data_IF_732841911056
#
_entry.id   IF_732841911056
#
_cell.length_a   1.000
_cell.length_b   1.000
_cell.length_c   1.000
_cell.angle_alpha   90.00
_cell.angle_beta   90.00
_cell.angle_gamma   90.00
#
_symmetry.space_group_name_H-M   'P 1'
#
loop_
_entity.id
_entity.type
_entity.pdbx_description
1 polymer ?
#
# COMPACT_ATOMS: atom_id res chain seq x y z
N UNK A 1 -5.79 15.76 44.34
CA UNK A 1 -6.50 14.71 43.23
C UNK A 1 -7.47 15.36 41.90
N UNK A 2 -8.65 16.02 43.17
CA UNK A 2 -9.23 16.65 42.70
C UNK A 2 -8.83 18.05 41.93
N UNK A 3 -7.96 18.90 42.05
CA UNK A 3 -7.48 19.81 41.62
C UNK A 3 -6.47 19.75 39.95
N UNK A 4 -6.05 18.75 40.23
CA UNK A 4 -5.42 18.22 39.06
C UNK A 4 -6.14 17.65 37.96
N UNK A 5 -7.44 17.02 38.31
CA UNK A 5 -8.15 17.03 37.18
C UNK A 5 -9.07 18.03 36.77
N UNK A 6 -9.47 19.48 37.73
CA UNK A 6 -10.35 19.81 37.03
C UNK A 6 -8.87 20.81 35.99
N UNK A 7 -7.50 21.19 36.71
CA UNK A 7 -6.66 21.45 35.60
C UNK A 7 -6.35 20.61 34.22
N UNK A 8 -6.28 19.41 34.47
CA UNK A 8 -6.07 18.61 32.86
C UNK A 8 -7.61 18.88 32.20
N UNK A 9 -9.11 18.81 32.98
CA UNK A 9 -9.97 19.36 32.02
C UNK A 9 -9.93 20.32 31.61
N UNK A 10 -10.33 21.68 32.13
CA UNK A 10 -9.64 23.28 31.51
C UNK A 10 -8.86 23.21 30.33
N UNK A 11 -7.60 22.49 30.86
CA UNK A 11 -6.54 22.29 29.49
C UNK A 11 -6.87 21.78 28.36
N UNK A 12 -8.05 20.69 28.17
CA UNK A 12 -8.09 19.86 27.00
C UNK A 12 -9.52 20.68 26.62
N UNK A 13 -10.09 21.43 27.55
CA UNK A 13 -11.52 21.84 26.67
C UNK A 13 -10.86 23.25 26.63
N UNK A 14 -9.47 23.94 26.31
CA UNK A 14 -9.37 25.04 25.73
C UNK A 14 -8.36 24.54 24.50
N UNK A 15 -8.20 23.57 24.49
CA UNK A 15 -6.80 22.93 23.58
C UNK A 15 -7.93 22.56 22.01
N UNK A 16 -9.79 21.73 22.74
CA UNK A 16 -10.80 21.65 21.53
C UNK A 16 -11.40 23.00 21.29
N UNK A 17 -11.38 24.12 21.97
CA UNK A 17 -12.08 25.15 21.93
C UNK A 17 -11.42 25.98 19.97
N UNK A 18 -10.09 25.80 20.62
CA UNK A 18 -8.81 26.45 19.88
C UNK A 18 -8.83 25.86 18.60
N UNK A 19 -9.07 24.73 18.33
CA UNK A 19 -8.67 23.68 17.41
C UNK A 19 -10.24 23.44 16.52
N UNK A 20 -11.27 24.16 17.46
CA UNK A 20 -12.73 23.97 16.64
C UNK A 20 -13.33 25.37 16.01
N UNK A 21 -12.67 26.53 16.07
CA UNK A 21 -12.37 27.74 15.70
C UNK A 21 -11.49 27.87 14.55
N UNK A 22 -10.37 27.04 14.69
CA UNK A 22 -9.69 26.98 13.77
C UNK A 22 -10.47 26.41 12.34
N UNK A 23 -11.15 25.12 12.37
CA UNK A 23 -11.85 24.54 11.73
C UNK A 23 -13.24 25.50 11.21
N UNK A 24 -13.82 26.27 11.69
CA UNK A 24 -14.95 27.11 11.01
C UNK A 24 -14.18 28.11 10.20
N UNK A 25 -12.70 28.16 10.77
CA UNK A 25 -12.03 29.32 9.78
C UNK A 25 -11.91 28.43 8.28
N UNK A 26 -11.52 27.50 8.34
CA UNK A 26 -11.18 26.72 6.86
C UNK A 26 -11.87 26.63 6.37
N UNK A 27 -13.49 26.17 6.81
CA UNK A 27 -14.83 26.24 5.70
C UNK A 27 -15.23 26.78 4.98
N UNK A 28 -14.58 28.39 5.23
CA UNK A 28 -15.18 29.95 4.60
C UNK A 28 -14.29 30.38 3.73
N UNK A 29 -12.78 29.33 3.05
CA UNK A 29 -11.81 29.59 2.17
C UNK A 29 -12.95 28.70 0.58
N UNK A 30 -13.55 29.82 0.30
CA UNK A 30 -13.89 29.60 -0.95
C UNK A 30 -13.02 28.59 -1.90
N UNK A 31 -13.05 27.49 -2.75
CA UNK A 31 -12.61 27.45 -3.92
C UNK A 31 -12.70 28.24 -4.92
N UNK A 32 -11.57 28.89 -4.93
CA UNK A 32 -11.93 29.50 -6.55
C UNK A 32 -11.26 28.24 -7.35
N UNK A 33 -12.17 27.64 -7.92
CA UNK A 33 -12.58 26.97 -9.31
C UNK A 33 -11.25 27.60 -10.53
N UNK A 34 -10.06 27.63 -10.19
CA UNK A 34 -9.13 28.54 -11.73
C UNK A 34 -9.51 27.78 -12.67
N UNK A 35 -9.98 29.03 -13.53
CA UNK A 35 -10.50 28.79 -15.00
C UNK A 35 -9.97 28.25 -15.67
N UNK A 36 -9.81 27.26 -16.05
CA UNK A 36 -8.49 26.46 -17.23
C UNK A 36 -8.64 27.16 -18.53
N UNK A 37 -7.65 27.78 -18.63
CA UNK A 37 -7.06 28.45 -19.55
C UNK A 37 -6.91 27.04 -20.71
N UNK A 38 -7.58 27.69 -22.10
CA UNK A 38 -7.85 26.66 -22.78
C UNK A 38 -6.31 26.87 -23.82
N UNK A 39 -5.75 25.99 -23.97
CA UNK A 39 -4.31 25.76 -25.21
C UNK A 39 -5.15 26.23 -26.52
N UNK A 40 -5.16 27.44 -27.37
CA UNK A 40 -5.29 27.41 -28.27
C UNK A 40 -4.90 26.46 -29.62
N UNK A 41 -4.15 25.53 -29.74
CA UNK A 41 -3.43 24.24 -30.44
C UNK A 41 -3.89 23.51 -29.72
N UNK A 42 -4.89 22.89 -29.15
CA UNK A 42 -5.34 21.91 -28.83
C UNK A 42 -6.41 21.16 -29.93
N UNK A 43 -5.39 20.33 -30.67
CA UNK A 43 -6.24 19.30 -31.93
C UNK A 43 -7.80 18.89 -31.28
N UNK A 44 -8.65 19.41 -33.12
CA UNK A 44 -10.22 18.94 -33.15
C UNK A 44 -10.04 16.97 -32.19
N UNK A 45 -11.13 17.02 -31.27
CA UNK A 45 -11.58 16.14 -30.59
C UNK A 45 -12.60 15.68 -31.64
N UNK A 46 -12.04 14.24 -32.60
CA UNK A 46 -12.88 13.84 -33.30
C UNK A 46 -14.10 12.86 -32.26
N UNK A 47 -14.86 12.65 -32.24
CA UNK A 47 -16.60 11.97 -31.56
C UNK A 47 -16.16 10.51 -32.42
N UNK A 48 -16.72 9.54 -32.01
CA UNK A 48 -16.76 8.08 -31.98
C UNK A 48 -17.95 8.60 -32.79
N UNK A 49 -19.51 9.03 -32.76
CA UNK A 49 -20.58 9.31 -34.26
C UNK A 49 -19.96 9.93 -35.32
N UNK A 50 -19.02 10.79 -35.22
CA UNK A 50 -18.60 10.92 -36.26
C UNK A 50 -17.75 10.25 -37.28
N UNK A 51 -17.14 9.12 -36.87
CA UNK A 51 -16.62 7.76 -37.72
C UNK A 51 -17.91 7.57 -38.73
N UNK A 52 -18.25 7.96 -39.86
CA UNK A 52 -19.13 6.82 -40.58
C UNK A 52 -18.72 5.73 -40.92
N UNK A 53 -18.83 4.63 -40.75
CA UNK A 53 -19.05 3.86 -41.23
C UNK A 53 -19.62 3.59 -42.56
N UNK A 54 -19.13 3.48 -43.75
CA UNK A 54 -18.92 3.76 -44.65
C UNK A 54 -20.27 2.17 -44.76
N UNK A 55 -21.32 2.31 -45.48
CA UNK A 55 -22.18 0.90 -46.13
C UNK A 55 -21.47 0.09 -46.81
N UNK A 56 -20.74 -0.97 -46.22
CA UNK A 56 -20.15 -2.31 -47.24
C UNK A 56 -21.76 -2.74 -47.79
N UNK A 57 -21.84 -2.73 -48.81
CA UNK A 57 -23.16 -3.40 -49.78
C UNK A 57 -23.40 -4.66 -49.55
N UNK A 58 -24.96 -4.12 -49.32
CA UNK A 58 -25.55 -5.65 -48.96
C UNK A 58 -25.69 -6.46 -50.42
N UNK A 59 -25.01 -8.11 -50.25
CA UNK A 59 -24.91 -8.63 -51.45
C UNK A 59 -25.44 -10.28 -50.22
N UNK A 60 -26.41 -10.31 -50.55
CA UNK A 60 -27.38 -11.46 -50.59
C UNK A 60 -26.98 -13.02 -50.02
N UNK A 61 -27.64 -13.26 -49.17
CA UNK A 61 -27.90 -14.68 -48.49
C UNK A 61 -27.38 -15.98 -49.53
N UNK A 62 -26.80 -16.94 -49.28
CA UNK A 62 -26.24 -18.58 -49.32
C UNK A 62 -26.29 -19.23 -48.14
N UNK A 63 -27.32 -19.82 -47.81
CA UNK A 63 -27.31 -20.61 -46.20
C UNK A 63 -26.19 -21.70 -46.37
N UNK A 64 -25.61 -21.85 -45.34
CA UNK A 64 -24.59 -22.72 -45.05
C UNK A 64 -23.56 -22.91 -43.42
N UNK A 65 -24.35 -23.82 -42.31
CA UNK A 65 -24.25 -24.61 -41.58
C UNK A 65 -22.95 -24.42 -41.55
N UNK A 66 -22.16 -23.28 -40.29
CA UNK A 66 -21.28 -24.14 -39.51
C UNK A 66 -20.59 -23.07 -38.43
N UNK A 67 -20.73 -23.54 -37.38
CA UNK A 67 -19.63 -23.44 -35.80
C UNK A 67 -19.79 -21.94 -35.68
N UNK A 68 -20.74 -21.31 -34.91
CA UNK A 68 -20.11 -20.17 -33.91
C UNK A 68 -18.80 -20.12 -33.06
N UNK A 69 -18.10 -19.79 -34.04
CA UNK A 69 -16.87 -19.29 -33.33
C UNK A 69 -17.27 -17.90 -33.26
N UNK A 70 -17.72 -17.20 -31.63
CA UNK A 70 -18.02 -15.95 -31.69
C UNK A 70 -16.77 -15.27 -31.57
N UNK A 71 -16.36 -13.81 -32.51
CA UNK A 71 -15.24 -13.07 -32.61
C UNK A 71 -15.45 -12.28 -31.96
N UNK A 72 -14.52 -13.08 -30.20
CA UNK A 72 -14.78 -11.92 -28.65
C UNK A 72 -13.97 -10.85 -29.70
N UNK A 73 -15.12 -9.34 -30.10
CA UNK A 73 -14.49 -8.06 -29.92
C UNK A 73 -13.75 -8.09 -28.45
N UNK A 74 -12.08 -7.62 -28.79
CA UNK A 74 -11.43 -7.43 -27.62
C UNK A 74 -12.28 -6.13 -26.79
N UNK A 75 -13.23 -6.28 -26.05
CA UNK A 75 -13.72 -5.46 -25.10
C UNK A 75 -12.89 -5.92 -24.06
N UNK A 76 -11.72 -4.84 -23.02
CA UNK A 76 -11.14 -5.37 -22.35
C UNK A 76 -12.27 -4.93 -20.48
N UNK A 77 -12.35 -6.63 -20.25
CA UNK A 77 -13.50 -6.62 -19.50
C UNK A 77 -12.50 -5.79 -17.99
N UNK A 78 -13.37 -5.09 -17.65
CA UNK A 78 -13.42 -4.43 -16.03
C UNK A 78 -13.73 -5.87 -15.03
N UNK A 79 -12.99 -5.64 -13.82
CA UNK A 79 -12.88 -6.57 -12.31
C UNK A 79 -13.08 -5.69 -11.25
N UNK A 80 -13.38 -5.97 -10.27
CA UNK A 80 -12.98 -5.68 -9.41
C UNK A 80 -11.98 -6.31 -8.73
N UNK A 81 -11.22 -5.17 -8.00
CA UNK A 81 -9.77 -5.27 -6.98
C UNK A 81 -10.16 -5.08 -5.70
N UNK A 82 -10.07 -5.83 -4.44
CA UNK A 82 -10.77 -5.79 -3.55
C UNK A 82 -9.50 -5.87 -2.13
N UNK A 83 -9.19 -4.85 -1.09
CA UNK A 83 -8.04 -4.89 -0.44
C UNK A 83 -7.74 -3.52 -0.05
N UNK A 84 -6.04 -3.55 0.40
CA UNK A 84 -5.35 -4.17 0.73
C UNK A 84 -5.54 -4.91 2.07
N UNK A 85 -5.82 -6.56 2.11
CA UNK A 85 -5.71 -6.77 3.57
C UNK A 85 -4.07 -7.43 4.04
N UNK A 86 -3.58 -7.25 4.95
CA UNK A 86 -2.33 -7.53 5.73
C UNK A 86 -2.12 -9.23 6.45
N UNK A 87 -3.31 -9.60 6.25
CA UNK A 87 -2.87 -11.45 6.84
C UNK A 87 -4.09 -11.99 5.79
N UNK A 88 -3.53 -13.19 5.28
CA UNK A 88 -4.44 -14.08 4.62
C UNK A 88 -5.46 -14.52 5.39
N UNK A 89 -5.29 -14.66 6.35
CA UNK A 89 -6.73 -15.31 7.20
C UNK A 89 -7.73 -14.13 7.05
N UNK A 90 -7.85 -12.58 7.09
CA UNK A 90 -8.55 -12.02 6.73
C UNK A 90 -9.22 -11.95 5.38
N UNK A 91 -8.27 -11.92 4.31
CA UNK A 91 -8.25 -12.00 3.30
C UNK A 91 -9.72 -13.38 2.64
N UNK A 92 -8.99 -14.42 3.54
CA UNK A 92 -9.78 -15.75 3.17
C UNK A 92 -11.48 -16.04 4.00
N UNK A 93 -11.59 -15.10 5.17
CA UNK A 93 -12.66 -14.36 5.73
C UNK A 93 -13.76 -13.54 4.75
N UNK A 94 -12.80 -12.83 4.36
CA UNK A 94 -13.80 -11.86 3.24
C UNK A 94 -14.48 -12.34 2.02
N UNK A 95 -13.16 -13.46 1.77
CA UNK A 95 -13.32 -14.35 0.62
C UNK A 95 -15.00 -15.09 0.75
N UNK A 96 -15.18 -15.77 1.89
CA UNK A 96 -16.16 -16.74 2.26
C UNK A 96 -17.54 -15.77 2.24
N UNK A 97 -17.26 -14.45 2.55
CA UNK A 97 -18.35 -13.16 3.10
C UNK A 97 -18.96 -12.88 1.47
N UNK A 98 -17.63 -12.64 0.69
CA UNK A 98 -18.31 -12.60 -0.44
C UNK A 98 -19.13 -13.47 -1.32
N UNK A 99 -18.37 -14.92 -1.19
CA UNK A 99 -18.93 -16.06 -1.81
C UNK A 99 -21.36 -16.22 -0.57
N UNK A 100 -20.78 -15.83 -0.12
CA UNK A 100 -22.09 -16.29 1.01
C UNK A 100 -22.88 -14.84 0.23
N UNK A 101 -22.48 -14.05 -0.14
CA UNK A 101 -23.54 -12.99 -1.14
C UNK A 101 -23.00 -12.91 -2.66
N UNK A 102 -22.76 -14.65 -2.89
CA UNK A 102 -22.53 -15.16 -4.33
C UNK A 102 -21.47 -14.33 -5.38
N UNK A 103 -20.64 -13.95 -4.63
CA UNK A 103 -19.56 -12.55 -5.42
C UNK A 103 -18.38 -13.81 -5.42
N UNK A 104 -18.04 -14.09 -7.00
CA UNK A 104 -16.99 -15.50 -7.06
C UNK A 104 -15.18 -14.58 -7.12
N UNK A 105 -14.41 -14.73 -5.79
CA UNK A 105 -13.50 -14.26 -6.04
C UNK A 105 -12.30 -14.79 -5.96
N UNK A 106 -11.18 -14.53 -6.58
CA UNK A 106 -9.70 -14.90 -6.46
C UNK A 106 -8.68 -13.82 -5.51
N UNK A 107 -8.45 -15.10 -4.78
CA UNK A 107 -7.19 -14.70 -3.86
C UNK A 107 -5.83 -14.55 -4.89
N UNK A 108 -5.06 -12.99 -4.34
CA UNK A 108 -4.15 -12.63 -5.17
C UNK A 108 -3.02 -12.07 -3.99
N UNK A 109 -2.08 -13.00 -3.96
CA UNK A 109 -1.01 -12.61 -3.08
C UNK A 109 -0.21 -11.39 -3.76
N UNK A 110 0.24 -10.43 -3.30
CA UNK A 110 0.99 -9.27 -4.11
C UNK A 110 2.58 -9.13 -3.01
N UNK A 111 3.60 -9.05 -3.11
CA UNK A 111 4.54 -8.50 -2.55
C UNK A 111 5.06 -7.39 -2.89
N UNK A 112 5.06 -6.76 -1.66
CA UNK A 112 5.61 -5.19 -2.38
C UNK A 112 6.59 -5.16 -1.78
N UNK A 113 7.78 -4.68 -2.58
CA UNK A 113 9.10 -4.18 -2.70
C UNK A 113 8.73 -2.77 -1.93
N UNK A 114 9.76 -2.59 -0.41
CA UNK A 114 9.56 -1.38 0.26
C UNK A 114 11.09 -1.08 0.10
N UNK A 115 11.48 0.07 0.96
CA UNK A 115 12.28 1.04 1.14
C UNK A 115 12.99 0.00 2.10
N UNK A 116 14.24 0.00 2.02
CA UNK A 116 14.92 -1.02 2.69
C UNK A 116 15.27 -0.26 4.21
N UNK A 117 15.98 -1.18 4.87
CA UNK A 117 16.09 -0.56 6.33
C UNK A 117 17.86 -0.81 6.43
N UNK A 118 18.32 0.30 7.57
CA UNK A 118 20.10 0.33 7.38
C UNK A 118 20.46 0.09 8.79
N UNK A 119 20.93 -0.90 9.05
CA UNK A 119 21.51 -1.65 9.91
C UNK A 119 22.83 -1.37 10.33
N UNK A 120 22.95 -0.23 11.40
CA UNK A 120 24.43 -0.03 12.01
C UNK A 120 24.24 -0.67 13.30
N UNK A 121 26.25 -1.44 13.01
CA UNK A 121 26.73 -2.67 13.44
C UNK A 121 27.89 -2.80 14.30
N UNK A 122 28.38 -3.17 15.10
CA UNK A 122 29.82 -3.79 15.33
C UNK A 122 30.19 -5.19 15.07
N UNK A 123 31.34 -5.65 14.08
CA UNK A 123 31.11 -6.65 13.76
C UNK A 123 31.34 -7.60 14.46
N UNK A 124 30.87 -8.98 13.95
CA UNK A 124 30.93 -10.36 14.81
C UNK A 124 32.26 -10.57 15.85
N UNK A 125 32.40 -10.92 16.94
CA UNK A 125 33.60 -11.17 17.40
C UNK A 125 33.57 -12.52 17.46
N UNK A 126 34.97 -12.98 18.07
CA UNK A 126 35.29 -14.46 17.85
C UNK A 126 34.35 -15.43 18.98
N UNK A 127 33.92 -15.01 20.13
CA UNK A 127 33.29 -15.55 20.85
C UNK A 127 31.94 -14.75 21.31
N UNK A 128 30.76 -15.74 21.43
CA UNK A 128 29.65 -14.63 22.62
C UNK A 128 30.10 -14.02 24.23
N UNK A 129 30.91 -14.16 24.34
CA UNK A 129 32.14 -14.30 25.41
C UNK A 129 32.30 -12.97 25.43
N UNK A 130 33.01 -12.83 24.42
CA UNK A 130 33.79 -11.49 23.69
C UNK A 130 33.09 -10.50 23.76
N UNK A 131 31.61 -10.86 22.72
CA UNK A 131 30.59 -9.92 22.79
C UNK A 131 29.62 -9.34 23.65
N UNK A 132 29.45 -10.25 24.69
CA UNK A 132 28.85 -9.68 25.81
C UNK A 132 30.00 -8.78 26.35
N UNK A 133 31.36 -9.01 26.57
CA UNK A 133 32.04 -7.95 27.47
C UNK A 133 32.01 -6.73 27.03
N UNK A 134 32.12 -6.78 25.07
CA UNK A 134 32.16 -5.25 24.69
C UNK A 134 31.19 -4.77 24.46
N UNK A 135 29.83 -5.29 24.83
CA UNK A 135 28.57 -4.72 25.09
C UNK A 135 28.11 -3.75 26.22
N UNK A 136 29.00 -4.65 27.42
CA UNK A 136 28.69 -4.03 28.52
C UNK A 136 29.85 -2.94 28.47
N UNK A 137 30.67 -2.66 27.66
CA UNK A 137 31.50 -1.51 27.57
C UNK A 137 30.82 -0.51 27.01
N UNK A 138 29.95 -0.35 25.88
CA UNK A 138 29.25 0.10 25.53
C UNK A 138 28.60 0.86 26.48
N UNK A 139 27.59 0.22 27.04
CA UNK A 139 26.47 -0.04 27.64
C UNK A 139 27.06 1.16 28.83
N UNK A 140 28.00 0.77 29.65
CA UNK A 140 29.34 1.81 30.48
C UNK A 140 29.00 3.20 29.71
N UNK A 141 29.45 3.57 28.86
CA UNK A 141 29.39 4.64 27.66
C UNK A 141 28.10 5.30 27.24
N UNK A 142 27.21 4.59 27.88
CA UNK A 142 25.78 5.32 27.62
C UNK A 142 25.37 5.15 26.12
N UNK A 143 25.73 3.93 25.53
CA UNK A 143 25.48 3.83 23.97
C UNK A 143 24.48 2.69 24.26
N UNK A 144 23.40 3.10 23.22
CA UNK A 144 22.22 1.65 23.38
C UNK A 144 22.64 0.61 22.77
N UNK A 145 22.66 -0.17 22.88
CA UNK A 145 23.73 -1.48 21.99
C UNK A 145 22.97 -2.99 22.58
N UNK A 146 23.10 -3.87 21.44
CA UNK A 146 22.31 -5.25 21.93
C UNK A 146 22.70 -6.19 21.17
N UNK A 147 23.32 -7.58 21.39
CA UNK A 147 23.57 -8.31 20.92
C UNK A 147 22.98 -9.13 19.99
N UNK A 148 23.88 -9.64 18.76
CA UNK A 148 23.23 -10.01 17.32
C UNK A 148 23.31 -11.68 17.65
N UNK A 149 21.59 -12.21 18.03
CA UNK A 149 21.81 -13.34 18.16
C UNK A 149 21.74 -14.44 17.74
N UNK A 150 21.42 -13.89 15.73
CA UNK A 150 21.32 -15.47 14.95
C UNK A 150 21.75 -14.30 13.43
N UNK A 151 21.87 -15.52 12.50
CA UNK A 151 22.09 -14.70 11.06
C UNK A 151 23.78 -14.40 11.04
N UNK A 152 24.39 -14.17 10.15
CA UNK A 152 26.02 -13.60 9.51
C UNK A 152 26.91 -12.81 10.05
N UNK A 153 25.74 -11.51 11.30
CA UNK A 153 26.01 -11.06 12.14
C UNK A 153 26.17 -11.51 13.82
N UNK A 154 25.76 -12.75 13.43
CA UNK A 154 25.73 -13.36 15.29
C UNK A 154 27.18 -12.90 15.80
N UNK A 155 26.84 -12.65 17.27
CA UNK A 155 28.43 -12.48 17.92
C UNK A 155 28.81 -10.32 17.26
N UNK A 156 27.80 -10.20 16.52
CA UNK A 156 28.65 -8.78 16.24
C UNK A 156 27.05 -7.80 17.34
N UNK A 157 27.58 -6.66 17.17
CA UNK A 157 27.10 -5.66 18.49
C UNK A 157 25.91 -4.55 17.63
N UNK A 158 24.83 -4.70 17.39
CA UNK A 158 23.82 -3.87 16.80
C UNK A 158 23.91 -2.38 17.73
N UNK A 159 23.97 -1.32 16.97
CA UNK A 159 23.84 0.30 17.45
C UNK A 159 22.52 0.85 16.89
N UNK A 160 21.67 0.02 15.97
CA UNK A 160 20.42 0.44 15.58
C UNK A 160 20.01 0.53 14.28
N UNK A 161 18.76 -0.03 14.28
CA UNK A 161 18.16 -0.22 12.47
C UNK A 161 17.34 1.01 12.36
N UNK A 162 17.48 1.52 11.19
CA UNK A 162 16.96 3.31 10.97
C UNK A 162 16.38 3.16 9.10
N UNK A 163 15.09 3.76 9.42
CA UNK A 163 14.48 3.61 7.61
C UNK A 163 15.22 4.62 6.58
N UNK A 164 15.81 5.70 7.49
CA UNK A 164 16.68 6.61 6.64
C UNK A 164 17.73 6.60 6.45
N UNK A 165 18.48 6.20 5.77
CA UNK A 165 19.76 6.59 5.42
C UNK A 165 20.84 7.41 5.86
N UNK A 166 19.84 8.84 6.39
CA UNK A 166 21.26 9.75 6.68
C UNK A 166 20.56 9.77 8.28
N UNK A 167 20.05 9.44 9.27
CA UNK A 167 20.33 9.23 10.45
C UNK A 167 21.04 7.95 10.71
N UNK A 168 21.28 6.61 9.58
CA UNK A 168 22.16 5.82 10.07
C UNK A 168 23.29 6.27 9.69
N UNK A 169 23.66 6.90 8.55
CA UNK A 169 25.01 7.51 8.23
C UNK A 169 25.36 8.42 9.03
N UNK A 170 24.77 9.40 10.26
CA UNK A 170 24.70 10.33 11.05
C UNK A 170 25.56 9.50 12.76
N UNK A 171 24.35 8.36 12.47
CA UNK A 171 25.17 7.64 14.08
C UNK A 171 26.58 7.18 13.80
N UNK A 172 26.65 6.43 11.92
CA UNK A 172 27.37 5.60 12.02
C UNK A 172 28.99 6.37 12.30
N UNK A 173 28.54 7.85 11.45
CA UNK A 173 30.19 8.84 11.43
C UNK A 173 30.27 8.99 13.04
N UNK A 174 29.09 9.18 13.67
CA UNK A 174 29.61 9.70 15.27
C UNK A 174 29.92 8.46 16.32
N UNK A 175 29.87 6.97 16.06
CA UNK A 175 30.43 6.39 16.41
C UNK A 175 31.93 6.08 16.26
N UNK A 176 32.31 6.23 14.76
CA UNK A 176 33.71 6.22 14.43
C UNK A 176 34.72 7.18 15.04
N UNK A 177 33.79 8.57 15.17
CA UNK A 177 34.33 9.98 15.80
C UNK A 177 34.85 9.32 17.08
N UNK A 178 34.01 8.41 18.01
CA UNK A 178 34.19 7.76 19.24
C UNK A 178 35.25 6.53 19.51
N UNK A 179 35.79 6.32 18.29
CA UNK A 179 36.51 5.29 18.68
C UNK A 179 35.94 4.06 17.85
N UNK A 180 34.82 3.73 17.86
CA UNK A 180 34.26 3.11 17.25
C UNK A 180 34.08 1.89 15.40
N UNK A 181 34.69 0.95 15.33
CA UNK A 181 34.52 0.53 13.75
C UNK A 181 33.28 0.17 13.88
N UNK A 182 32.54 1.12 13.15
CA UNK A 182 30.73 0.81 13.44
C UNK A 182 30.46 0.33 11.43
N UNK A 183 29.67 -0.27 10.97
CA UNK A 183 29.44 -0.79 10.10
C UNK A 183 28.23 -0.22 9.95
N UNK A 184 27.51 -0.16 8.46
CA UNK A 184 26.08 -0.28 8.51
C UNK A 184 26.00 -1.27 7.08
N UNK A 185 24.73 -1.82 7.05
CA UNK A 185 24.15 -3.09 6.08
C UNK A 185 22.81 -2.57 6.03
N UNK A 186 22.92 -2.15 4.30
CA UNK A 186 21.50 -2.21 3.84
C UNK A 186 20.43 -3.86 3.57
N UNK A 187 19.30 -3.47 4.63
CA UNK A 187 18.09 -4.73 4.83
C UNK A 187 16.91 -4.75 3.30
N UNK A 188 17.10 -5.58 2.88
CA UNK A 188 15.90 -5.10 1.85
C UNK A 188 14.34 -5.06 2.70
N UNK A 189 13.32 -4.91 2.56
CA UNK A 189 12.26 -4.84 3.17
C UNK A 189 11.02 -5.48 1.76
N UNK A 190 10.45 -6.40 2.14
CA UNK A 190 9.27 -6.80 2.08
C UNK A 190 7.86 -6.60 2.69
N UNK A 191 7.01 -6.08 1.96
CA UNK A 191 5.28 -6.79 2.84
C UNK A 191 4.55 -7.30 1.50
N UNK A 192 3.68 -8.11 2.55
CA UNK A 192 2.67 -9.25 1.54
C UNK A 192 1.47 -8.45 2.33
N UNK A 193 0.64 -8.23 0.70
CA UNK A 193 -0.26 -7.79 0.58
C UNK A 193 -1.52 -8.36 0.21
N UNK A 194 -2.58 -8.98 0.55
CA UNK A 194 -3.60 -10.31 0.05
C UNK A 194 -4.80 -8.97 -0.42
N UNK A 195 -5.32 -9.44 -2.11
CA UNK A 195 -6.32 -8.70 -2.63
C UNK A 195 -7.03 -9.96 -3.29
N UNK A 196 -8.56 -9.33 -3.20
CA UNK A 196 -9.42 -10.18 -3.89
C UNK A 196 -9.79 -10.03 -5.09
N UNK A 197 -10.05 -10.45 -6.47
CA UNK A 197 -10.34 -9.82 -7.37
C UNK A 197 -11.65 -10.88 -8.20
N UNK A 198 -12.44 -10.20 -8.59
CA UNK A 198 -14.05 -10.69 -9.10
C UNK A 198 -13.39 -11.40 -10.20
N UNK A 199 -14.26 -12.74 -10.78
CA UNK A 199 -13.99 -13.31 -11.30
C UNK A 199 -15.06 -12.82 -12.95
N UNK A 200 -16.20 -12.47 -12.08
CA UNK A 200 -17.48 -11.57 -13.01
C UNK A 200 -16.79 -10.08 -13.59
N UNK A 201 -17.40 -9.83 -14.48
CA UNK A 201 -17.27 -8.27 -15.13
C UNK A 201 -17.77 -7.39 -14.52
N UNK A 202 -16.54 -6.51 -14.24
CA UNK A 202 -17.51 -5.16 -13.10
C UNK A 202 -18.55 -4.40 -13.54
N UNK A 203 -19.95 -4.36 -12.68
CA UNK A 203 -20.72 -4.10 -12.98
C UNK A 203 -21.78 -3.41 -11.67
N UNK A 204 -22.68 -2.47 -11.90
CA UNK A 204 -23.34 -2.05 -10.69
C UNK A 204 -23.82 -2.89 -9.34
N UNK A 205 -24.87 -3.78 -10.36
CA UNK A 205 -24.99 -5.41 -8.95
C UNK A 205 -24.37 -5.80 -8.23
N UNK A 206 -23.60 -6.15 -9.06
CA UNK A 206 -21.80 -6.63 -8.61
C UNK A 206 -21.55 -5.77 -7.17
N UNK A 207 -21.40 -4.51 -7.26
CA UNK A 207 -20.67 -3.63 -6.55
C UNK A 207 -21.48 -3.72 -5.74
N UNK A 208 -22.86 -3.58 -5.46
CA UNK A 208 -23.90 -3.55 -4.56
C UNK A 208 -23.99 -4.30 -3.23
N UNK A 209 -23.35 -5.82 -4.06
CA UNK A 209 -23.06 -7.07 -3.10
C UNK A 209 -21.73 -7.19 -2.46
N UNK A 210 -20.51 -6.41 -3.08
CA UNK A 210 -19.56 -6.23 -2.64
C UNK A 210 -19.31 -4.80 -1.56
N UNK A 211 -19.93 -4.29 -1.59
CA UNK A 211 -20.15 -3.12 -0.67
C UNK A 211 -21.07 -3.36 0.52
N UNK A 212 -22.31 -4.52 0.43
CA UNK A 212 -22.87 -4.88 1.22
C UNK A 212 -22.13 -5.72 2.60
N UNK A 213 -20.82 -6.93 1.85
CA UNK A 213 -19.89 -7.00 2.86
C UNK A 213 -18.94 -6.22 3.59
N UNK A 214 -18.51 -5.31 2.38
CA UNK A 214 -17.22 -4.43 2.89
C UNK A 214 -17.88 -3.20 3.96
N UNK A 215 -19.28 -3.23 3.68
CA UNK A 215 -20.13 -1.72 5.06
C UNK A 215 -19.93 -2.36 6.45
N UNK A 216 -20.03 -3.97 6.49
CA UNK A 216 -20.21 -4.54 7.97
C UNK A 216 -18.79 -4.93 8.89
N UNK A 217 -17.81 -4.92 7.33
CA UNK A 217 -15.82 -4.88 8.06
C UNK A 217 -15.72 -3.26 8.16
N UNK A 218 -14.40 -3.53 9.56
CA UNK A 218 -14.33 -2.66 10.15
C UNK A 218 -13.21 -2.09 10.03
N UNK A 219 -12.42 -2.76 8.72
CA UNK A 219 -11.33 -2.61 8.07
C UNK A 219 -11.11 -1.62 6.74
N UNK A 220 -10.18 -0.70 6.80
CA UNK A 220 -9.62 0.56 5.66
C UNK A 220 -10.00 -0.55 3.90
N UNK A 221 -10.83 -1.51 3.79
CA UNK A 221 -10.88 -2.29 2.72
C UNK A 221 -11.51 -1.58 1.50
N UNK A 222 -11.45 -1.51 0.79
CA UNK A 222 -11.27 -0.58 -0.73
C UNK A 222 -11.71 -1.32 -1.67
N UNK A 223 -13.01 -1.23 -2.60
CA UNK A 223 -13.41 -2.01 -4.23
C UNK A 223 -12.81 -1.15 -4.87
N UNK A 224 -12.02 -1.20 -5.65
CA UNK A 224 -11.94 -0.52 -7.37
C UNK A 224 -11.87 -1.16 -8.16
N UNK A 225 -11.81 -0.90 -9.88
CA UNK A 225 -11.92 -1.44 -10.58
C UNK A 225 -10.40 -1.21 -11.68
N UNK A 226 -10.28 -2.96 -11.88
CA UNK A 226 -9.04 -2.98 -12.53
C UNK A 226 -9.21 -3.76 -13.88
N UNK A 227 -8.61 -3.56 -15.26
CA UNK A 227 -8.95 -4.62 -16.06
C UNK A 227 -8.49 -6.08 -16.18
N UNK A 228 -9.39 -7.17 -16.19
CA UNK A 228 -9.46 -8.13 -15.56
C UNK A 228 -8.07 -9.26 -16.22
N UNK A 229 -7.40 -9.07 -17.25
CA UNK A 229 -6.33 -9.68 -17.88
C UNK A 229 -4.94 -9.48 -17.06
N UNK A 230 -4.80 -7.80 -16.72
CA UNK A 230 -3.53 -7.74 -15.62
C UNK A 230 -3.11 -8.49 -14.17
N UNK A 231 -4.47 -9.21 -13.95
CA UNK A 231 -4.41 -10.22 -12.84
C UNK A 231 -3.76 -11.46 -13.42
N UNK A 232 -4.28 -11.86 -14.55
CA UNK A 232 -3.94 -13.40 -15.19
C UNK A 232 -2.89 -13.37 -15.70
N UNK A 233 -1.58 -12.73 -15.88
CA UNK A 233 -0.55 -13.01 -15.97
C UNK A 233 0.63 -12.58 -15.40
N UNK A 234 0.60 -12.35 -13.87
CA UNK A 234 1.14 -12.62 -13.11
C UNK A 234 1.94 -11.40 -13.00
N UNK A 235 1.55 -10.42 -13.59
CA UNK A 235 2.26 -8.95 -13.24
C UNK A 235 1.54 -8.51 -12.26
N UNK A 236 2.70 -7.29 -11.70
CA UNK A 236 2.11 -6.93 -10.12
C UNK A 236 1.09 -6.36 -10.38
N UNK A 237 0.23 -6.09 -9.21
CA UNK A 237 -1.09 -5.58 -9.03
C UNK A 237 -1.00 -3.55 -9.08
N UNK A 238 -1.48 -3.27 -10.06
CA UNK A 238 -1.24 -1.58 -10.04
C UNK A 238 -1.39 -0.88 -8.48
#
# INVERSE_FOLDING_TARGET
MRWIFLSLLSLNAIVFLVQWLELQKRHSASVNHARIQVYENAGTLTLLSEIKLFPAKKEKLEDGSSADKGVKSNVEALCFLIGPLEEEVEAEELRKGLLLEQVETRLHKNTLQLAPEYWVYLRPLESRKAAIIRLKELQVRKIDSYLIAQGELRNGISLGLFRNIDSAKLLQKQRIRQGFQAEMKELPREKLEYWLVSEDEANMQLMGRINSVLGSQKNNVEARQIFCKSVASGGDLP
#
